data_IF_442708615758
#
_entry.id   IF_442708615758
#
_cell.length_a   1.000
_cell.length_b   1.000
_cell.length_c   1.000
_cell.angle_alpha   90.00
_cell.angle_beta   90.00
_cell.angle_gamma   90.00
#
_symmetry.space_group_name_H-M   'P 1'
#
loop_
_entity.id
_entity.type
_entity.pdbx_description
1 polymer ?
#
# COMPACT_ATOMS: atom_id res chain seq x y z
N UNK A 1 -6.59 -0.34 5.10
CA UNK A 1 -7.24 -2.39 5.18
C UNK A 1 -8.27 -1.74 6.31
N UNK A 2 -9.20 -1.80 6.15
CA UNK A 2 -10.65 -2.45 6.95
C UNK A 2 -9.91 -3.82 7.74
N UNK A 3 -9.57 -2.94 9.74
CA UNK A 3 -9.65 -4.34 10.60
C UNK A 3 -10.86 -5.34 9.94
N UNK A 4 -10.72 -6.58 9.99
CA UNK A 4 -11.80 -7.56 9.67
C UNK A 4 -12.05 -7.96 11.09
N UNK A 5 -13.19 -7.97 11.89
CA UNK A 5 -13.38 -8.55 13.16
C UNK A 5 -14.25 -10.08 12.47
N UNK A 6 -14.26 -11.47 14.08
CA UNK A 6 -14.51 -11.97 13.56
C UNK A 6 -15.71 -12.63 15.06
N UNK A 7 -16.55 -13.69 14.87
CA UNK A 7 -17.70 -13.49 15.39
C UNK A 7 -17.01 -15.03 16.05
N UNK A 8 -17.12 -15.10 17.47
CA UNK A 8 -16.83 -16.03 18.27
C UNK A 8 -18.31 -16.74 18.80
N UNK A 9 -18.75 -17.74 18.98
CA UNK A 9 -19.50 -18.22 19.60
C UNK A 9 -19.41 -18.22 21.08
N UNK A 10 -20.97 -17.62 22.03
CA UNK A 10 -20.63 -17.38 22.83
C UNK A 10 -21.14 -18.29 24.14
N UNK A 11 -22.56 -18.37 24.17
CA UNK A 11 -24.26 -19.30 24.22
C UNK A 11 -25.27 -19.77 23.50
N UNK A 12 -25.69 -20.07 24.30
CA UNK A 12 -27.40 -20.29 23.22
C UNK A 12 -28.13 -18.99 24.32
N UNK A 13 -29.63 -18.89 23.83
CA UNK A 13 -30.18 -18.62 24.58
C UNK A 13 -31.45 -19.34 24.97
N UNK A 14 -31.83 -19.51 25.97
CA UNK A 14 -33.19 -20.57 26.68
C UNK A 14 -33.76 -21.39 25.59
N UNK A 15 -33.58 -22.93 25.50
CA UNK A 15 -34.39 -23.61 24.35
C UNK A 15 -33.83 -23.97 22.65
N UNK A 16 -32.28 -23.53 22.77
CA UNK A 16 -32.32 -24.04 21.33
C UNK A 16 -31.57 -24.85 21.57
N UNK A 17 -30.98 -26.00 20.95
CA UNK A 17 -30.46 -26.97 20.96
C UNK A 17 -28.84 -26.62 19.91
N UNK A 18 -28.01 -27.39 20.20
CA UNK A 18 -26.95 -27.07 19.76
C UNK A 18 -27.07 -27.92 17.69
N UNK A 19 -27.95 -28.82 17.67
CA UNK A 19 -28.23 -29.08 16.43
C UNK A 19 -29.44 -28.11 15.47
N UNK A 20 -30.52 -27.56 16.25
CA UNK A 20 -30.63 -25.83 15.60
C UNK A 20 -29.58 -25.32 15.84
N UNK A 21 -28.51 -24.92 16.39
CA UNK A 21 -27.99 -23.80 16.25
C UNK A 21 -26.81 -24.17 14.90
N UNK A 22 -26.48 -25.55 14.63
CA UNK A 22 -25.78 -25.73 13.32
C UNK A 22 -26.27 -25.85 12.19
N UNK A 23 -27.59 -26.16 12.21
CA UNK A 23 -28.78 -25.54 11.06
C UNK A 23 -28.84 -24.38 10.75
N UNK A 24 -28.62 -23.39 11.62
CA UNK A 24 -29.08 -21.39 11.45
C UNK A 24 -27.65 -21.36 10.79
N UNK A 25 -26.40 -21.85 11.30
CA UNK A 25 -24.95 -21.28 10.73
C UNK A 25 -24.65 -21.76 9.61
N UNK A 26 -25.29 -22.94 9.32
CA UNK A 26 -25.22 -23.47 7.96
C UNK A 26 -26.02 -22.81 6.56
N UNK A 27 -27.19 -22.78 7.19
CA UNK A 27 -28.53 -22.17 6.32
C UNK A 27 -27.72 -20.31 6.36
N UNK A 28 -27.68 -19.54 7.33
CA UNK A 28 -27.14 -17.92 7.05
C UNK A 28 -26.00 -17.49 6.64
N UNK A 29 -24.60 -18.25 6.96
CA UNK A 29 -23.77 -18.56 6.21
C UNK A 29 -23.08 -19.14 5.24
N UNK A 30 -23.92 -20.38 4.97
CA UNK A 30 -23.22 -21.04 3.63
C UNK A 30 -22.17 -21.93 4.38
N UNK A 31 -22.00 -21.70 5.58
CA UNK A 31 -20.55 -22.86 6.33
C UNK A 31 -20.58 -23.69 5.65
N UNK A 32 -19.71 -24.50 5.70
CA UNK A 32 -18.52 -25.81 5.81
C UNK A 32 -18.76 -26.56 6.96
N UNK A 33 -19.28 -27.84 6.77
CA UNK A 33 -19.29 -28.49 8.36
C UNK A 33 -18.23 -28.13 9.06
N UNK A 34 -17.02 -27.99 9.05
CA UNK A 34 -15.74 -27.75 9.36
C UNK A 34 -16.01 -26.78 9.60
N UNK A 35 -16.39 -25.64 9.44
CA UNK A 35 -16.70 -23.70 9.79
C UNK A 35 -17.41 -24.06 10.85
N UNK A 36 -18.48 -24.64 10.78
CA UNK A 36 -19.58 -24.69 11.55
C UNK A 36 -19.17 -25.49 13.13
N UNK A 37 -18.34 -26.45 13.07
CA UNK A 37 -17.48 -27.21 14.09
C UNK A 37 -16.59 -25.94 14.58
N UNK A 38 -15.56 -25.60 13.78
CA UNK A 38 -14.72 -24.65 14.61
C UNK A 38 -15.59 -23.01 15.45
N UNK A 39 -16.30 -23.01 14.78
CA UNK A 39 -17.65 -21.79 15.22
C UNK A 39 -18.13 -22.22 16.89
N UNK A 40 -18.48 -23.25 16.93
CA UNK A 40 -18.69 -23.94 18.10
C UNK A 40 -17.82 -23.98 19.08
N UNK A 41 -16.57 -24.19 18.14
CA UNK A 41 -15.23 -24.45 19.33
C UNK A 41 -14.74 -22.96 19.42
N UNK A 42 -15.44 -21.93 19.53
CA UNK A 42 -14.89 -20.67 20.05
C UNK A 42 -13.95 -20.29 18.89
N UNK A 43 -13.81 -20.75 17.66
CA UNK A 43 -12.97 -20.11 16.62
C UNK A 43 -13.19 -19.03 16.06
N UNK A 44 -12.75 -17.82 15.86
CA UNK A 44 -12.50 -16.83 14.80
C UNK A 44 -12.95 -16.79 13.53
N UNK A 45 -13.83 -17.66 12.74
CA UNK A 45 -14.07 -18.12 11.34
C UNK A 45 -14.46 -16.96 10.49
N UNK A 46 -15.58 -16.59 10.98
CA UNK A 46 -16.65 -15.47 10.07
C UNK A 46 -16.11 -13.81 9.84
N UNK A 47 -15.33 -14.37 9.95
CA UNK A 47 -13.92 -12.52 9.90
C UNK A 47 -14.57 -11.59 8.40
N UNK A 48 -14.97 -10.33 8.75
CA UNK A 48 -16.00 -9.77 8.27
C UNK A 48 -15.68 -7.99 8.63
N UNK A 49 -15.72 -6.84 7.71
CA UNK A 49 -16.08 -5.39 8.68
C UNK A 49 -17.53 -5.35 9.12
N UNK A 50 -16.76 -4.03 10.49
CA UNK A 50 -17.24 -4.47 11.61
C UNK A 50 -18.75 -4.50 11.48
N UNK A 51 -19.27 -3.72 9.96
CA UNK A 51 -20.47 -3.04 9.70
C UNK A 51 -21.38 -4.76 9.60
N UNK A 52 -20.87 -5.51 8.97
CA UNK A 52 -21.54 -6.76 8.45
C UNK A 52 -21.18 -7.49 9.49
N UNK A 53 -20.17 -8.15 11.00
CA UNK A 53 -20.30 -8.43 11.85
C UNK A 53 -21.39 -8.31 12.67
N UNK A 54 -21.58 -7.12 12.94
CA UNK A 54 -22.90 -6.23 13.79
C UNK A 54 -24.08 -7.24 13.30
N UNK A 55 -24.44 -7.03 11.74
CA UNK A 55 -25.81 -7.76 11.10
C UNK A 55 -25.20 -9.04 11.64
N UNK A 56 -24.55 -9.92 11.45
CA UNK A 56 -24.56 -11.00 11.80
C UNK A 56 -24.95 -11.43 13.12
N UNK A 57 -24.20 -10.58 13.87
CA UNK A 57 -24.18 -10.72 15.18
C UNK A 57 -25.82 -10.92 15.89
N UNK A 58 -26.75 -9.60 14.95
CA UNK A 58 -28.17 -9.42 14.99
C UNK A 58 -28.85 -11.02 14.74
N UNK A 59 -28.55 -11.19 13.37
CA UNK A 59 -28.77 -12.45 13.13
C UNK A 59 -28.83 -13.93 13.58
N UNK A 60 -28.11 -13.70 14.47
CA UNK A 60 -27.77 -14.94 15.35
C UNK A 60 -28.81 -14.42 16.43
N UNK A 61 -28.85 -13.70 17.19
CA UNK A 61 -29.17 -13.87 18.17
C UNK A 61 -30.68 -13.26 17.86
N UNK A 62 -31.06 -13.25 17.01
CA UNK A 62 -33.21 -13.44 16.79
C UNK A 62 -33.23 -14.69 16.73
N UNK A 63 -31.89 -16.09 16.35
CA UNK A 63 -31.83 -17.37 16.07
C UNK A 63 -31.40 -17.49 17.76
N UNK A 64 -31.64 -17.23 18.77
CA UNK A 64 -30.85 -17.69 19.97
C UNK A 64 -29.47 -17.74 19.77
N UNK A 65 -28.30 -16.96 19.21
CA UNK A 65 -27.26 -18.00 19.40
C UNK A 65 -26.51 -16.27 19.44
N UNK A 66 -25.97 -16.37 21.15
CA UNK A 66 -24.86 -15.23 21.18
C UNK A 66 -23.59 -15.34 20.81
N UNK A 67 -23.13 -14.39 20.21
CA UNK A 67 -21.80 -14.81 19.79
C UNK A 67 -21.57 -13.13 20.25
N UNK A 68 -19.34 -13.34 20.66
CA UNK A 68 -18.59 -12.61 20.97
C UNK A 68 -17.93 -11.97 19.62
N UNK A 69 -17.82 -10.51 19.65
CA UNK A 69 -16.98 -10.17 18.07
C UNK A 69 -15.48 -9.94 18.94
N UNK A 70 -14.81 -10.13 18.09
CA UNK A 70 -12.84 -9.85 18.54
C UNK A 70 -12.59 -9.66 17.73
N UNK A 71 -11.45 -8.82 17.54
CA UNK A 71 -10.49 -8.52 16.57
C UNK A 71 -9.56 -9.91 17.18
N UNK A 72 -9.07 -10.29 15.96
CA UNK A 72 -7.86 -11.20 15.92
C UNK A 72 -6.46 -10.14 15.51
N UNK A 73 -5.68 -10.35 17.18
CA UNK A 73 -4.70 -9.81 16.85
C UNK A 73 -3.47 -10.57 15.99
N UNK A 74 -3.55 -9.35 14.86
CA UNK A 74 -2.71 -9.61 13.13
C UNK A 74 -1.29 -9.13 13.77
N UNK A 75 -0.79 -9.52 14.81
CA UNK A 75 0.78 -9.61 14.94
C UNK A 75 1.66 -9.77 13.31
N UNK A 76 2.29 -8.35 12.82
CA UNK A 76 2.88 -8.58 11.41
C UNK A 76 3.82 -9.24 11.46
N UNK A 77 3.63 -10.47 11.13
CA UNK A 77 4.74 -11.53 10.88
C UNK A 77 6.28 -11.02 10.63
N UNK A 78 6.96 -11.08 11.59
CA UNK A 78 8.08 -10.56 11.15
C UNK A 78 9.23 -11.05 9.85
N UNK A 79 8.66 -12.42 8.84
CA UNK A 79 8.53 -12.23 8.05
C UNK A 79 8.36 -11.35 6.88
N UNK A 80 7.32 -10.57 6.87
CA UNK A 80 6.81 -9.65 6.10
C UNK A 80 7.70 -8.44 6.48
N UNK A 81 8.05 -7.77 7.34
CA UNK A 81 9.16 -6.65 7.65
C UNK A 81 10.66 -7.23 6.72
N UNK A 82 10.95 -7.71 7.62
CA UNK A 82 12.35 -8.63 6.49
C UNK A 82 12.23 -8.47 5.38
N UNK A 83 10.69 -9.49 4.99
CA UNK A 83 11.14 -9.19 3.42
C UNK A 83 10.73 -8.14 2.43
N UNK A 84 10.17 -6.78 3.28
CA UNK A 84 10.40 -5.32 2.85
C UNK A 84 11.28 -5.15 2.80
N UNK A 85 12.43 -5.07 3.55
CA UNK A 85 13.40 -4.61 4.14
C UNK A 85 14.56 -5.05 3.10
N UNK A 86 14.41 -6.57 2.46
CA UNK A 86 15.32 -6.85 1.78
C UNK A 86 15.05 -6.82 0.40
N UNK A 87 13.72 -6.43 -0.29
CA UNK A 87 13.21 -5.82 -1.52
C UNK A 87 13.68 -4.36 -1.58
N UNK A 88 14.17 -3.58 -0.44
CA UNK A 88 14.62 -2.35 -0.11
C UNK A 88 16.28 -2.28 -0.53
N UNK A 89 16.68 -3.16 0.02
CA UNK A 89 18.55 -3.71 -0.29
C UNK A 89 18.39 -3.76 -1.64
N UNK A 90 17.86 -4.42 -2.25
CA UNK A 90 17.56 -5.30 -3.39
C UNK A 90 17.63 -3.83 -4.65
N UNK A 91 16.66 -3.36 -4.81
CA UNK A 91 15.91 -1.80 -5.05
C UNK A 91 17.35 -1.29 -4.99
N UNK A 92 18.19 -0.25 -3.65
CA UNK A 92 19.37 0.22 -3.56
C UNK A 92 20.30 -0.49 -4.71
N UNK A 93 20.96 -1.76 -4.87
CA UNK A 93 21.56 -2.29 -5.22
C UNK A 93 21.53 -2.30 -6.37
N UNK A 94 20.29 -2.08 -7.13
CA UNK A 94 19.70 -1.92 -8.91
C UNK A 94 19.99 -0.72 -8.94
N UNK A 95 19.98 0.36 -8.33
CA UNK A 95 20.13 1.82 -8.34
C UNK A 95 21.68 2.07 -8.57
N UNK A 96 22.42 1.91 -7.45
CA UNK A 96 23.79 1.56 -7.92
C UNK A 96 24.32 1.38 -9.21
N UNK A 97 23.98 0.29 -9.67
CA UNK A 97 24.46 -0.53 -11.11
C UNK A 97 23.90 -0.01 -12.19
N UNK A 98 22.70 0.60 -12.32
CA UNK A 98 21.97 1.80 -13.02
C UNK A 98 23.23 3.56 -12.72
N UNK A 99 23.34 4.12 -11.70
CA UNK A 99 24.01 5.01 -11.64
C UNK A 99 26.18 4.73 -12.36
N UNK A 100 26.62 3.17 -11.98
CA UNK A 100 27.61 3.07 -12.73
C UNK A 100 27.51 2.87 -13.70
N UNK A 101 26.68 2.02 -14.47
CA UNK A 101 26.61 2.28 -16.42
C UNK A 101 26.26 3.62 -16.69
N UNK A 102 25.73 4.20 -16.50
CA UNK A 102 25.52 5.56 -16.52
C UNK A 102 26.86 6.44 -16.65
N UNK A 103 27.54 6.30 -15.84
CA UNK A 103 28.60 7.32 -15.61
C UNK A 103 29.72 6.45 -16.25
N UNK A 104 29.53 5.17 -16.76
CA UNK A 104 30.94 4.79 -17.55
C UNK A 104 30.01 5.38 -19.61
N UNK A 105 29.06 5.18 -19.32
CA UNK A 105 28.05 6.02 -20.75
C UNK A 105 29.35 7.36 -21.13
N UNK A 106 28.69 7.76 -19.40
CA UNK A 106 29.21 9.41 -20.14
C UNK A 106 30.88 9.82 -19.90
N UNK A 107 31.83 8.51 -19.43
CA UNK A 107 32.96 8.93 -19.35
C UNK A 107 33.48 8.08 -21.09
N UNK A 108 32.18 7.32 -21.74
CA UNK A 108 32.94 6.99 -22.83
C UNK A 108 32.22 8.49 -23.96
N UNK A 109 31.33 8.65 -23.73
CA UNK A 109 31.15 10.08 -24.03
C UNK A 109 32.05 10.71 -24.34
N UNK A 110 32.79 11.38 -23.18
CA UNK A 110 33.23 12.43 -23.00
C UNK A 110 35.10 12.15 -23.29
N UNK A 111 35.68 10.61 -23.40
CA UNK A 111 36.26 10.26 -24.54
C UNK A 111 36.65 10.31 -25.79
N UNK A 112 34.90 10.23 -26.42
CA UNK A 112 34.51 10.42 -27.94
C UNK A 112 34.55 11.89 -28.28
N UNK A 113 34.45 12.51 -27.10
CA UNK A 113 34.60 14.18 -27.64
C UNK A 113 36.24 14.98 -27.94
N UNK A 114 36.63 14.26 -26.65
CA UNK A 114 38.34 14.41 -26.91
C UNK A 114 38.94 14.35 -28.19
N UNK A 115 38.60 12.78 -28.40
CA UNK A 115 39.43 12.72 -29.67
C UNK A 115 38.94 12.86 -31.16
N UNK A 116 37.98 14.07 -30.83
CA UNK A 116 37.54 14.60 -32.11
C UNK A 116 37.76 15.65 -32.73
N UNK A 117 39.27 16.26 -32.97
CA UNK A 117 40.00 17.42 -33.72
C UNK A 117 40.14 16.95 -34.56
N UNK A 118 40.29 15.25 -35.34
CA UNK A 118 40.71 14.73 -35.93
C UNK A 118 39.87 14.17 -36.99
N UNK A 119 38.80 13.47 -36.57
CA UNK A 119 37.63 12.36 -37.27
C UNK A 119 36.56 13.06 -37.37
N UNK A 120 35.77 14.20 -37.46
CA UNK A 120 34.32 14.71 -37.93
C UNK A 120 34.39 14.71 -39.22
N UNK A 121 35.58 14.35 -40.24
CA UNK A 121 35.62 14.51 -41.36
C UNK A 121 34.64 13.48 -42.47
N UNK A 122 34.91 11.92 -41.34
CA UNK A 122 34.37 10.47 -41.83
C UNK A 122 33.09 9.81 -41.12
N UNK A 123 32.62 10.44 -40.44
CA UNK A 123 31.70 9.64 -39.38
C UNK A 123 30.35 10.55 -39.65
N UNK A 124 29.91 11.07 -41.02
CA UNK A 124 28.47 11.37 -41.32
C UNK A 124 28.02 10.43 -41.86
N UNK A 125 27.91 8.86 -41.63
CA UNK A 125 26.96 7.84 -42.08
C UNK A 125 27.37 6.68 -40.80
N UNK A 126 27.15 7.32 -39.02
CA UNK A 126 26.46 6.28 -39.10
C UNK A 126 25.39 7.11 -37.61
N UNK A 127 24.13 6.40 -38.76
CA UNK A 127 22.75 5.93 -38.09
C UNK A 127 23.00 4.49 -37.10
N UNK A 128 23.30 5.09 -35.84
CA UNK A 128 23.01 3.89 -35.13
C UNK A 128 21.72 4.01 -34.49
N UNK A 129 20.63 2.99 -35.02
CA UNK A 129 19.53 3.24 -34.08
C UNK A 129 19.49 2.95 -32.89
N UNK A 130 18.66 3.96 -32.26
CA UNK A 130 18.23 3.65 -30.94
C UNK A 130 17.45 2.65 -29.93
N UNK A 131 17.20 2.22 -31.31
CA UNK A 131 16.56 0.83 -30.86
C UNK A 131 16.70 -0.59 -30.18
N UNK A 132 18.09 -0.28 -30.02
CA UNK A 132 19.17 -1.60 -29.59
C UNK A 132 19.24 -1.37 -27.85
N UNK A 133 18.25 -0.33 -27.13
CA UNK A 133 17.97 -0.34 -25.99
C UNK A 133 16.91 -0.74 -25.15
N UNK A 134 17.00 -2.45 -25.47
CA UNK A 134 15.58 -2.89 -25.01
C UNK A 134 15.97 -2.94 -23.21
N UNK A 135 14.60 -1.85 -22.51
CA UNK A 135 14.67 -1.84 -21.50
C UNK A 135 14.25 -3.33 -20.85
N UNK A 136 14.92 -3.38 -20.17
CA UNK A 136 14.64 -4.84 -19.27
C UNK A 136 12.65 -5.15 -18.78
N UNK A 137 12.18 -6.11 -19.57
CA UNK A 137 10.80 -6.33 -19.82
C UNK A 137 10.32 -6.12 -18.11
N UNK A 138 9.14 -4.89 -17.65
CA UNK A 138 8.56 -4.87 -16.80
C UNK A 138 7.66 -5.97 -16.34
N UNK A 139 7.11 -6.60 -17.53
CA UNK A 139 6.31 -7.72 -17.30
C UNK A 139 6.92 -9.00 -16.55
N UNK A 140 9.00 -9.23 -16.99
CA UNK A 140 9.25 -10.39 -15.80
C UNK A 140 9.56 -9.94 -14.49
N UNK A 141 9.65 -8.32 -14.07
CA UNK A 141 9.63 -7.83 -13.16
C UNK A 141 8.80 -8.21 -11.95
N UNK A 142 7.44 -7.55 -12.62
CA UNK A 142 5.82 -7.62 -11.94
C UNK A 142 5.58 -9.35 -11.99
N UNK A 143 5.91 -10.32 -12.33
CA UNK A 143 5.81 -11.90 -12.73
C UNK A 143 6.63 -12.65 -11.64
N UNK A 144 8.40 -12.16 -11.26
CA UNK A 144 8.92 -12.34 -9.77
C UNK A 144 8.10 -11.42 -8.60
N UNK A 145 7.44 -10.86 -8.38
CA UNK A 145 7.30 -9.64 -7.95
C UNK A 145 5.79 -10.83 -7.56
N UNK A 146 4.77 -11.14 -8.15
CA UNK A 146 3.72 -12.00 -7.97
C UNK A 146 4.19 -13.12 -7.69
N UNK A 147 5.24 -13.83 -7.86
CA UNK A 147 5.48 -15.44 -7.76
C UNK A 147 6.15 -15.32 -6.43
N UNK A 148 6.64 -14.28 -5.62
CA UNK A 148 7.35 -14.45 -4.36
C UNK A 148 5.76 -13.98 -3.27
N UNK A 149 5.21 -13.14 -3.54
CA UNK A 149 4.00 -12.97 -3.00
C UNK A 149 3.32 -14.37 -2.77
N UNK A 150 3.37 -15.03 -3.82
CA UNK A 150 2.18 -16.08 -3.88
C UNK A 150 2.86 -17.37 -2.79
N UNK A 151 4.31 -17.55 -3.12
CA UNK A 151 5.27 -18.40 -2.19
C UNK A 151 5.63 -18.16 -0.92
N UNK A 152 5.17 -16.87 0.09
CA UNK A 152 5.12 -16.35 0.74
C UNK A 152 3.55 -16.71 1.69
N UNK A 153 2.78 -16.92 0.93
CA UNK A 153 1.46 -16.97 1.70
C UNK A 153 1.49 -18.61 1.70
N UNK A 154 2.11 -19.51 0.94
CA UNK A 154 2.10 -21.21 1.30
C UNK A 154 2.73 -21.18 2.51
N UNK A 155 4.06 -20.77 2.86
CA UNK A 155 4.42 -20.40 4.05
C UNK A 155 4.34 -20.22 5.34
N UNK A 156 3.23 -19.25 4.91
CA UNK A 156 2.82 -18.61 6.27
C UNK A 156 1.71 -19.62 6.75
N UNK A 157 0.93 -20.48 6.08
CA UNK A 157 -0.10 -21.96 6.17
C UNK A 157 0.58 -22.92 6.76
N UNK A 158 2.02 -23.07 6.41
CA UNK A 158 2.24 -23.94 7.15
C UNK A 158 2.99 -24.43 8.47
N UNK A 159 2.94 -22.83 8.67
CA UNK A 159 4.06 -22.14 10.26
C UNK A 159 2.99 -22.13 11.49
N UNK A 160 1.53 -22.18 10.57
CA UNK A 160 0.22 -21.96 11.71
C UNK A 160 0.10 -22.99 12.70
N UNK A 161 0.75 -24.60 12.10
CA UNK A 161 0.48 -25.55 12.70
C UNK A 161 1.25 -26.20 13.95
N UNK A 162 2.22 -25.70 14.23
CA UNK A 162 3.33 -25.28 15.21
C UNK A 162 3.74 -24.67 16.60
N UNK A 163 2.65 -24.02 16.88
CA UNK A 163 2.72 -23.32 18.00
C UNK A 163 1.32 -23.34 19.31
N UNK A 164 2.01 -23.52 20.30
CA UNK A 164 0.60 -23.98 21.43
C UNK A 164 0.40 -23.07 22.28
N UNK A 165 -0.62 -22.39 22.47
CA UNK A 165 -1.45 -21.68 23.48
C UNK A 165 -0.65 -20.99 24.96
N UNK A 166 -0.42 -19.53 25.07
CA UNK A 166 -0.25 -19.04 26.17
C UNK A 166 -1.50 -18.18 26.51
N UNK A 167 -1.93 -18.15 27.41
CA UNK A 167 -3.09 -16.91 27.94
C UNK A 167 -2.60 -15.79 28.27
N UNK A 168 -3.30 -14.89 28.39
CA UNK A 168 -3.11 -13.33 28.68
C UNK A 168 -4.40 -12.81 28.97
N UNK A 169 -4.88 -12.47 30.04
CA UNK A 169 -6.38 -11.95 30.46
C UNK A 169 -5.81 -10.17 30.48
N UNK A 170 -7.20 -9.17 30.31
CA UNK A 170 -7.41 -7.94 30.96
C UNK A 170 -7.65 -7.64 30.66
N UNK A 171 -9.36 -6.95 30.60
CA UNK A 171 -9.94 -5.93 30.27
C UNK A 171 -9.37 -3.95 30.78
N UNK A 172 -10.32 -3.23 29.75
CA UNK A 172 -10.86 -2.32 30.13
C UNK A 172 -11.54 -1.87 28.78
N UNK A 173 -12.51 -1.19 29.21
CA UNK A 173 -13.17 -0.02 27.73
C UNK A 173 -12.64 1.07 27.81
N UNK A 174 -12.07 1.87 27.40
CA UNK A 174 -12.63 3.38 26.94
C UNK A 174 -13.02 3.98 25.70
N UNK A 175 -13.67 4.92 25.06
CA UNK A 175 -13.85 5.42 24.15
C UNK A 175 -12.54 5.72 23.65
N UNK A 176 -11.54 5.19 22.44
CA UNK A 176 -10.80 5.44 22.16
C UNK A 176 -10.61 6.22 20.76
N UNK A 177 -9.91 7.49 20.90
CA UNK A 177 -10.65 8.34 19.31
C UNK A 177 -10.26 7.77 18.12
N UNK A 178 -10.87 8.05 17.20
CA UNK A 178 -10.58 6.88 16.15
C UNK A 178 -8.93 6.89 15.45
N UNK A 179 -8.27 5.37 15.54
CA UNK A 179 -6.90 5.49 15.67
C UNK A 179 -7.01 6.23 14.21
N UNK A 180 -5.86 7.12 14.46
CA UNK A 180 -4.97 7.53 12.97
C UNK A 180 -4.86 6.56 11.90
N UNK A 181 -5.02 6.28 10.80
CA UNK A 181 -4.68 5.25 10.13
C UNK A 181 -2.79 5.23 9.59
N UNK A 182 -1.95 3.82 10.32
CA UNK A 182 -1.15 4.35 10.55
C UNK A 182 -0.23 3.53 9.39
N UNK A 183 0.27 3.76 8.25
CA UNK A 183 0.90 2.71 7.41
C UNK A 183 0.93 3.69 5.75
N UNK A 184 1.32 3.50 4.50
CA UNK A 184 1.22 3.48 3.14
C UNK A 184 0.14 4.22 2.70
N UNK A 185 -0.25 5.02 2.05
CA UNK A 185 -1.62 5.40 1.57
C UNK A 185 -0.97 5.50 0.22
N UNK A 186 -1.76 4.59 -0.61
CA UNK A 186 -1.52 4.63 -1.98
C UNK A 186 -2.20 5.92 -2.75
N UNK A 187 -3.95 6.50 -1.74
CA UNK A 187 -3.93 7.47 -2.47
C UNK A 187 -2.93 8.64 -2.44
N UNK A 188 -2.44 8.82 -1.19
CA UNK A 188 -1.04 9.79 -0.96
C UNK A 188 -0.15 10.04 -1.76
N UNK A 189 0.28 8.22 -2.45
CA UNK A 189 1.57 8.47 -3.69
C UNK A 189 0.48 8.83 -4.91
N UNK A 190 -0.18 8.65 -5.54
CA UNK A 190 -1.32 8.87 -6.51
C UNK A 190 -1.72 10.35 -6.55
N UNK A 191 -2.21 10.72 -5.53
CA UNK A 191 -2.66 12.19 -5.46
C UNK A 191 -1.66 13.25 -4.82
N UNK A 192 -0.30 12.64 -4.78
CA UNK A 192 0.76 13.43 -4.21
C UNK A 192 0.30 14.99 -3.59
N UNK A 193 1.21 16.15 -3.64
CA UNK A 193 0.59 17.41 -3.41
C UNK A 193 -0.53 17.81 -3.11
N UNK A 194 -1.33 17.32 -4.03
CA UNK A 194 -3.09 17.29 -3.94
C UNK A 194 -3.94 17.12 -2.79
N UNK A 195 -3.36 15.56 -2.66
CA UNK A 195 -3.93 14.66 -1.98
C UNK A 195 -3.58 15.43 0.20
N UNK A 196 -2.54 16.08 -0.05
CA UNK A 196 -2.29 16.81 1.29
C UNK A 196 -2.86 18.11 0.84
N UNK A 197 -3.31 18.87 0.23
CA UNK A 197 -3.91 19.41 0.31
C UNK A 197 -5.63 19.64 0.90
N UNK A 198 -6.27 18.49 -0.10
CA UNK A 198 -7.67 17.94 0.23
C UNK A 198 -7.69 18.01 1.42
N UNK A 199 -6.83 16.99 1.87
CA UNK A 199 -6.98 16.89 3.56
C UNK A 199 -6.57 18.05 4.74
N UNK A 200 -6.71 19.24 4.46
CA UNK A 200 -6.45 20.29 5.10
C UNK A 200 -5.49 21.19 5.65
N UNK A 201 -4.36 20.37 5.01
CA UNK A 201 -3.04 21.25 4.62
C UNK A 201 -2.96 21.99 3.58
N UNK A 202 -3.22 22.94 3.35
CA UNK A 202 -2.97 23.77 2.28
C UNK A 202 -1.81 24.47 1.65
N UNK A 203 -1.37 24.95 3.28
CA UNK A 203 0.13 25.55 3.24
C UNK A 203 0.95 24.27 2.86
N UNK A 204 1.13 23.43 3.23
CA UNK A 204 2.17 22.39 3.09
C UNK A 204 1.73 21.89 1.39
N UNK A 205 1.01 21.71 1.03
CA UNK A 205 0.24 21.01 0.28
C UNK A 205 0.79 22.06 -1.15
N UNK A 206 0.53 23.32 -0.90
CA UNK A 206 0.97 23.94 -1.80
C UNK A 206 2.78 24.58 -2.10
N UNK A 207 3.45 23.97 -0.62
CA UNK A 207 5.27 23.95 -0.58
C UNK A 207 5.19 22.69 -1.52
N UNK A 208 4.56 21.59 -1.54
CA UNK A 208 4.69 20.51 -1.94
C UNK A 208 3.94 20.64 -3.40
N UNK A 209 3.24 21.44 -4.04
CA UNK A 209 3.35 21.73 -5.23
C UNK A 209 4.07 22.52 -5.97
N UNK A 210 4.50 23.50 -5.21
CA UNK A 210 5.39 24.35 -6.00
C UNK A 210 6.93 23.36 -6.25
N UNK A 211 7.19 22.57 -5.60
CA UNK A 211 8.36 21.59 -5.50
C UNK A 211 7.88 20.25 -6.81
N UNK A 212 6.86 19.84 -6.92
CA UNK A 212 6.73 18.99 -7.81
C UNK A 212 6.59 19.44 -9.34
N UNK A 213 5.96 21.25 -8.98
CA UNK A 213 5.87 21.63 -10.62
C UNK A 213 7.73 22.21 -11.09
N UNK A 214 8.52 22.00 -10.33
CA UNK A 214 9.98 22.83 -10.60
C UNK A 214 10.45 21.84 -11.59
N UNK A 215 10.52 20.60 -11.66
CA UNK A 215 10.86 19.00 -11.75
C UNK A 215 10.06 17.58 -11.91
N UNK A 216 9.92 17.32 -13.37
CA UNK A 216 8.77 15.82 -13.37
C UNK A 216 9.53 14.88 -12.01
N UNK A 217 11.08 15.14 -12.04
CA UNK A 217 11.62 14.47 -10.57
C UNK A 217 11.17 14.31 -9.01
N UNK A 218 11.29 15.66 -8.98
CA UNK A 218 10.79 16.00 -7.88
C UNK A 218 8.85 15.81 -7.49
N UNK A 219 8.40 15.52 -8.60
CA UNK A 219 6.97 14.98 -8.50
C UNK A 219 6.92 14.06 -7.92
N UNK A 220 7.65 12.79 -8.50
CA UNK A 220 7.92 11.41 -7.87
C UNK A 220 8.15 11.60 -6.31
N UNK A 221 9.26 11.75 -6.03
CA UNK A 221 9.51 12.13 -4.57
C UNK A 221 9.20 12.69 -3.75
N UNK A 222 7.99 13.61 -4.09
CA UNK A 222 6.62 14.28 -3.72
C UNK A 222 5.79 13.21 -3.50
N UNK A 223 5.14 12.41 -4.51
CA UNK A 223 4.42 11.46 -3.97
C UNK A 223 4.37 10.08 -3.14
N UNK A 224 6.00 9.58 -3.53
CA UNK A 224 6.24 8.96 -2.31
C UNK A 224 6.45 9.24 -1.69
N UNK A 225 6.94 10.26 -0.97
CA UNK A 225 7.11 11.50 0.58
C UNK A 225 5.65 11.54 0.80
N UNK A 226 4.27 11.85 0.47
CA UNK A 226 2.92 11.77 0.35
C UNK A 226 2.53 10.91 0.34
N UNK A 227 2.67 9.42 -0.14
CA UNK A 227 2.73 8.00 0.27
C UNK A 227 2.64 7.55 1.73
N UNK A 228 3.97 7.77 1.73
CA UNK A 228 4.64 7.56 2.98
C UNK A 228 3.96 8.18 4.35
N UNK A 229 3.83 9.52 4.17
CA UNK A 229 3.38 10.38 5.48
C UNK A 229 1.82 10.79 5.26
N UNK A 230 1.08 10.83 4.39
CA UNK A 230 -0.34 10.72 4.29
C UNK A 230 -1.11 10.20 5.26
N UNK A 231 -1.28 9.00 5.89
CA UNK A 231 -1.75 8.78 7.37
C UNK A 231 -1.48 9.10 8.49
N UNK A 232 -0.18 9.10 8.28
CA UNK A 232 0.48 9.66 9.98
C UNK A 232 0.12 11.27 10.05
N UNK A 233 0.34 12.03 9.28
CA UNK A 233 0.44 13.63 9.36
C UNK A 233 -0.86 14.32 8.97
N UNK A 234 -1.66 13.60 8.23
CA UNK A 234 -3.01 14.49 7.65
C UNK A 234 -4.04 13.42 8.63
N UNK A 235 -5.63 14.16 8.87
CA UNK A 235 -7.05 13.35 9.27
C UNK A 235 -7.54 13.04 8.27
N UNK A 236 -7.01 12.00 7.74
CA UNK A 236 -7.16 10.84 6.51
C UNK A 236 -8.47 10.33 6.54
N UNK A 237 -9.32 10.59 6.32
CA UNK A 237 -10.60 9.94 6.68
C UNK A 237 -11.71 10.28 8.11
N UNK A 238 -11.03 11.30 8.76
CA UNK A 238 -11.33 12.37 9.83
C UNK A 238 -12.50 13.43 9.36
N UNK A 239 -11.78 14.24 8.40
CA UNK A 239 -12.01 15.26 7.76
C UNK A 239 -12.61 15.03 6.31
N UNK A 240 -13.43 15.75 5.58
CA UNK A 240 -14.35 15.36 4.18
C UNK A 240 -13.35 16.18 3.20
N UNK A 241 -12.74 15.63 2.23
CA UNK A 241 -11.78 15.73 1.70
C UNK A 241 -12.33 17.05 1.01
N UNK A 242 -11.24 18.62 0.79
CA UNK A 242 -11.94 19.46 0.00
C UNK A 242 -11.49 19.58 -1.57
N UNK A 243 -12.25 19.36 -2.65
CA UNK A 243 -11.93 19.37 -3.42
C UNK A 243 -11.17 20.74 -4.32
N UNK A 244 -12.25 21.92 -3.59
CA UNK A 244 -11.53 23.19 -3.74
C UNK A 244 -9.64 23.17 -3.16
N UNK A 245 -9.70 23.09 -2.27
CA UNK A 245 -7.89 22.73 -2.19
C UNK A 245 -7.12 21.83 -3.00
N UNK A 246 -7.51 20.65 -3.17
CA UNK A 246 -6.97 20.24 -4.19
C UNK A 246 -7.00 20.59 -5.76
N UNK A 247 -8.39 21.39 -5.89
CA UNK A 247 -8.01 21.70 -7.20
C UNK A 247 -6.81 23.36 -7.47
N UNK A 248 -6.95 23.85 -6.30
CA UNK A 248 -6.06 25.48 -6.24
C UNK A 248 -4.36 24.46 -6.38
N UNK A 249 -4.03 23.68 -5.43
CA UNK A 249 -2.69 22.57 -5.96
C UNK A 249 -2.46 22.29 -6.87
N UNK A 250 -3.33 21.51 -7.88
CA UNK A 250 -3.56 21.21 -9.52
C UNK A 250 -3.10 22.59 -10.21
N UNK A 251 -3.74 23.75 -9.97
CA UNK A 251 -3.26 24.84 -10.77
C UNK A 251 -1.87 25.21 -10.45
N UNK A 252 -1.80 25.60 -8.96
CA UNK A 252 -0.32 25.56 -8.66
C UNK A 252 0.96 24.83 -9.28
N UNK A 253 0.86 23.19 -9.07
CA UNK A 253 1.65 22.35 -10.24
C UNK A 253 1.76 22.69 -11.43
N UNK A 254 0.93 23.02 -11.91
CA UNK A 254 0.66 23.08 -13.24
C UNK A 254 1.11 24.41 -13.85
N UNK A 255 0.86 25.74 -12.87
CA UNK A 255 2.12 26.57 -13.46
C UNK A 255 2.99 26.75 -13.29
N UNK A 256 3.15 26.33 -12.30
CA UNK A 256 4.88 26.14 -11.53
C UNK A 256 5.70 25.41 -12.91
N UNK A 257 5.22 24.15 -13.40
CA UNK A 257 5.77 23.35 -14.63
C UNK A 257 5.64 24.01 -15.71
N UNK A 258 4.34 25.03 -15.97
CA UNK A 258 4.97 25.85 -17.24
C UNK A 258 5.43 26.83 -17.26
N UNK A 259 5.97 27.59 -16.09
CA UNK A 259 6.96 28.81 -15.75
C UNK A 259 8.32 27.80 -15.56
N UNK A 260 8.69 26.36 -15.42
CA UNK A 260 10.03 25.42 -14.99
C UNK A 260 10.17 25.24 -16.68
N UNK A 261 8.95 24.70 -17.58
CA UNK A 261 9.26 24.14 -18.91
C UNK A 261 9.81 25.53 -19.52
N UNK A 262 8.94 26.55 -19.31
CA UNK A 262 9.73 27.64 -20.13
C UNK A 262 10.93 28.45 -20.03
N UNK A 263 11.17 28.14 -19.01
CA UNK A 263 12.28 28.79 -18.14
C UNK A 263 13.63 27.60 -19.02
N UNK A 264 13.44 26.75 -18.84
CA UNK A 264 14.69 25.50 -19.26
C UNK A 264 15.29 25.65 -20.62
N UNK A 265 13.58 25.95 -21.57
CA UNK A 265 13.44 26.05 -22.78
C UNK A 265 14.34 27.64 -23.57
N UNK A 266 13.61 28.36 -23.09
CA UNK A 266 15.06 29.61 -22.91
C UNK A 266 16.42 29.57 -23.08
N UNK A 267 17.24 28.77 -21.88
CA UNK A 267 18.50 28.55 -21.82
C UNK A 267 18.65 28.05 -22.81
N UNK A 268 17.77 26.73 -23.40
CA UNK A 268 18.53 25.83 -23.90
C UNK A 268 18.58 26.27 -25.62
N UNK A 269 17.36 27.27 -25.79
CA UNK A 269 18.01 27.80 -27.63
C UNK A 269 18.45 28.90 -27.45
#
# INVERSE_FOLDING_TARGET
MTMKQALVFDSFVDGVSIEDGRAVIKKAFKASPEQVTAFFNQQPIFRAAPQRVKSFQYILREKGINTKVITPEVSPSSATIEHVYQLMLDLKRSQEVIEQKLEKQNSIISEMQQSDSSYIKKSLNLKLPLDSIKAPDSSALSEKIKDTLSSSNDIANKLKDSIPDVMVSSKNESFAPEEKPTGFSWWGLLGGAHYVSGYGDLRKGLILAVISGLLPLFAIIVAIYTGATANSNLQVKQIPFSWKNASISLLTTTFVGIMSYSSIQFFVN
#
